data_IF_032684393235
#
_entry.id   IF_032684393235
#
_cell.length_a   1.000
_cell.length_b   1.000
_cell.length_c   1.000
_cell.angle_alpha   90.00
_cell.angle_beta   90.00
_cell.angle_gamma   90.00
#
_symmetry.space_group_name_H-M   'P 1'
#
loop_
_entity.id
_entity.type
_entity.pdbx_description
1 polymer ?
#
# COMPACT_ATOMS: atom_id res chain seq x y z
N UNK A 1 27.91 -17.59 -4.32
CA UNK A 1 27.31 -17.30 -5.10
C UNK A 1 25.90 -17.56 -5.32
N UNK A 2 24.87 -16.48 -5.03
CA UNK A 2 23.45 -16.91 -4.83
C UNK A 2 22.68 -16.88 -6.43
N UNK A 3 22.45 -18.32 -6.53
CA UNK A 3 21.05 -18.88 -7.15
C UNK A 3 19.72 -18.38 -7.47
N UNK A 4 19.52 -17.37 -8.27
CA UNK A 4 18.08 -17.09 -8.26
C UNK A 4 17.33 -18.06 -9.12
N UNK A 5 16.17 -18.42 -8.79
CA UNK A 5 15.39 -19.37 -9.24
C UNK A 5 13.94 -18.40 -9.73
N UNK A 6 13.85 -18.52 -11.58
CA UNK A 6 12.37 -17.59 -11.96
C UNK A 6 11.83 -18.89 -12.32
N UNK A 7 10.46 -18.36 -11.57
CA UNK A 7 9.64 -19.07 -11.81
C UNK A 7 8.30 -18.53 -12.15
N UNK A 8 7.63 -19.04 -13.13
CA UNK A 8 6.10 -18.69 -13.72
C UNK A 8 4.84 -19.19 -12.74
N UNK A 9 4.23 -18.28 -12.07
CA UNK A 9 3.41 -18.28 -11.30
C UNK A 9 2.01 -18.94 -12.39
N UNK A 10 1.63 -19.74 -12.14
CA UNK A 10 0.10 -20.32 -12.99
C UNK A 10 -0.88 -20.57 -11.83
N UNK A 11 -1.78 -19.21 -11.61
CA UNK A 11 -2.70 -19.36 -10.55
C UNK A 11 -4.04 -20.23 -11.02
N UNK A 12 -4.69 -21.05 -10.03
CA UNK A 12 -6.29 -21.03 -10.52
C UNK A 12 -7.23 -19.91 -10.44
N UNK A 13 -8.35 -20.10 -10.78
CA UNK A 13 -9.22 -18.90 -11.54
C UNK A 13 -9.67 -18.54 -9.88
N UNK A 14 -9.91 -19.17 -8.58
CA UNK A 14 -9.75 -18.63 -6.87
C UNK A 14 -8.48 -17.95 -6.89
N UNK A 15 -7.21 -18.10 -7.13
CA UNK A 15 -6.48 -17.32 -7.40
C UNK A 15 -6.44 -16.13 -7.77
N UNK A 16 -6.43 -16.43 -8.84
CA UNK A 16 -6.47 -15.07 -9.71
C UNK A 16 -7.46 -14.08 -9.12
N UNK A 17 -8.70 -14.73 -8.81
CA UNK A 17 -9.89 -13.54 -8.03
C UNK A 17 -9.40 -13.04 -7.13
N UNK A 18 -8.60 -14.00 -6.08
CA UNK A 18 -8.14 -13.86 -4.54
C UNK A 18 -6.98 -12.30 -5.10
N UNK A 19 -5.92 -12.56 -5.95
CA UNK A 19 -5.01 -11.73 -6.17
C UNK A 19 -5.60 -10.35 -7.29
N UNK A 20 -6.69 -10.08 -7.24
CA UNK A 20 -7.61 -9.30 -7.92
C UNK A 20 -7.90 -8.55 -6.87
N UNK A 21 -8.69 -9.05 -6.17
CA UNK A 21 -9.39 -8.04 -4.53
C UNK A 21 -8.04 -7.74 -4.24
N UNK A 22 -7.08 -8.06 -3.66
CA UNK A 22 -6.12 -7.98 -3.04
C UNK A 22 -5.67 -6.76 -3.66
N UNK A 23 -5.16 -6.93 -5.09
CA UNK A 23 -4.86 -5.45 -5.86
C UNK A 23 -5.94 -4.23 -5.79
N UNK A 24 -6.76 -4.96 -5.74
CA UNK A 24 -7.82 -3.64 -5.52
C UNK A 24 -8.07 -3.27 -4.74
N UNK A 25 -7.81 -3.89 -2.97
CA UNK A 25 -7.70 -3.08 -1.73
C UNK A 25 -6.25 -2.21 -1.61
N UNK A 26 -4.74 -2.88 -1.95
CA UNK A 26 -3.81 -1.84 -2.22
C UNK A 26 -3.79 -0.86 -2.92
N UNK A 27 -4.41 -0.65 -4.12
CA UNK A 27 -5.02 0.63 -4.85
C UNK A 27 -5.83 1.36 -4.40
N UNK A 28 -6.79 0.71 -3.43
CA UNK A 28 -7.43 1.69 -2.35
C UNK A 28 -6.64 2.27 -1.69
N UNK A 29 -6.05 1.90 -0.97
CA UNK A 29 -5.35 2.41 0.12
C UNK A 29 -3.67 3.35 -0.72
N UNK A 30 -3.38 2.48 -1.68
CA UNK A 30 -2.55 4.10 -1.99
C UNK A 30 -3.01 5.28 -2.59
N UNK A 31 -4.56 5.10 -3.25
CA UNK A 31 -5.27 6.60 -3.67
C UNK A 31 -5.24 7.28 -2.22
N UNK A 32 -5.83 6.46 -0.80
CA UNK A 32 -6.11 7.19 0.27
C UNK A 32 -4.75 7.74 0.56
N UNK A 33 -3.95 7.27 1.22
CA UNK A 33 -2.74 7.76 1.77
C UNK A 33 -2.77 8.95 0.24
N UNK A 34 -2.58 8.71 -0.87
CA UNK A 34 -1.95 9.88 -1.37
C UNK A 34 -2.99 10.92 -1.24
N UNK A 35 -4.16 10.79 -1.23
CA UNK A 35 -5.39 11.91 -1.18
C UNK A 35 -4.92 12.69 0.24
N UNK A 36 -4.45 12.44 1.42
CA UNK A 36 -4.48 12.47 2.61
C UNK A 36 -2.87 13.35 2.60
N UNK A 37 -1.86 12.37 1.72
CA UNK A 37 -0.94 13.86 1.60
C UNK A 37 -0.85 15.00 0.94
N UNK A 38 -1.65 15.18 -0.25
CA UNK A 38 -2.32 16.56 -0.78
C UNK A 38 -3.36 17.22 0.18
N UNK A 39 -4.29 16.71 0.85
CA UNK A 39 -5.07 17.32 1.92
C UNK A 39 -4.34 17.93 2.80
N UNK A 40 -3.29 17.57 3.25
CA UNK A 40 -2.10 18.03 4.28
C UNK A 40 -1.07 18.83 3.75
N UNK A 41 -1.10 18.72 2.35
CA UNK A 41 0.09 19.81 1.82
C UNK A 41 -1.18 21.31 1.52
N UNK A 42 -2.11 21.22 1.25
CA UNK A 42 -3.54 22.24 1.35
C UNK A 42 -3.43 23.26 2.53
N UNK A 43 -3.48 21.94 3.74
CA UNK A 43 -3.68 22.69 5.62
C UNK A 43 -2.20 23.10 5.98
N UNK A 44 -1.31 22.97 4.90
CA UNK A 44 0.32 23.19 5.76
C UNK A 44 0.48 21.94 6.76
N UNK A 45 0.38 20.99 6.77
CA UNK A 45 0.66 19.96 7.56
C UNK A 45 1.37 18.63 6.59
N UNK A 46 2.47 18.55 7.06
CA UNK A 46 3.23 17.67 6.57
C UNK A 46 3.42 16.04 6.69
N UNK A 47 3.03 15.63 5.82
CA UNK A 47 2.19 13.79 6.27
C UNK A 47 3.41 13.17 5.89
N UNK A 48 3.52 12.36 6.42
CA UNK A 48 5.50 11.47 6.33
C UNK A 48 4.49 9.97 5.35
N UNK A 49 5.94 8.98 5.36
CA UNK A 49 5.49 7.75 5.03
C UNK A 49 5.73 7.43 7.14
N UNK A 50 6.52 7.40 7.80
CA UNK A 50 6.34 7.57 9.26
C UNK A 50 5.05 6.91 9.95
N UNK A 51 4.30 8.31 9.49
CA UNK A 51 2.98 8.87 9.85
C UNK A 51 1.89 8.06 9.19
N UNK A 52 2.11 7.70 8.58
CA UNK A 52 1.20 6.35 7.10
C UNK A 52 1.19 5.50 7.74
N UNK A 53 2.66 4.70 8.00
CA UNK A 53 2.41 3.29 8.73
C UNK A 53 2.13 3.33 10.17
N UNK A 54 2.18 4.11 10.65
CA UNK A 54 1.76 3.91 11.74
C UNK A 54 0.37 3.68 11.55
N UNK A 55 -0.71 4.36 10.72
CA UNK A 55 -2.41 4.25 10.30
C UNK A 55 -2.69 3.23 9.64
N UNK A 56 -1.77 2.48 9.42
CA UNK A 56 -1.81 1.35 8.83
C UNK A 56 -2.29 0.00 10.06
N UNK A 57 -1.35 0.38 11.10
CA UNK A 57 -1.89 -0.57 12.32
C UNK A 57 -2.89 -0.02 12.82
N UNK A 58 -3.84 0.75 12.70
CA UNK A 58 -5.31 1.22 12.99
C UNK A 58 -6.16 0.61 12.46
N UNK A 59 -5.89 0.92 10.80
CA UNK A 59 -6.76 0.34 9.69
C UNK A 59 -6.87 -1.17 9.68
N UNK A 60 -5.84 -1.67 10.20
CA UNK A 60 -5.60 -3.25 10.45
C UNK A 60 -6.53 -4.09 11.41
N UNK A 61 -6.73 -3.29 12.44
CA UNK A 61 -7.45 -3.39 13.93
C UNK A 61 -9.21 -2.69 13.45
N UNK A 62 -9.22 -1.99 12.84
CA UNK A 62 -10.52 -1.03 12.90
C UNK A 62 -11.51 -2.00 12.56
N UNK A 63 -12.66 -2.21 12.98
CA UNK A 63 -13.56 -2.50 12.72
C UNK A 63 -14.46 -2.65 11.28
N UNK A 64 -14.60 -1.66 11.14
CA UNK A 64 -14.53 -0.70 9.59
C UNK A 64 -14.16 -1.27 9.04
N UNK A 65 -12.91 -1.10 8.49
CA UNK A 65 -12.42 -1.75 7.78
C UNK A 65 -11.58 -3.43 7.90
N UNK A 66 -12.80 -4.32 7.77
CA UNK A 66 -12.82 -6.12 7.92
C UNK A 66 -11.78 -6.56 7.10
N UNK A 67 -11.36 -6.17 5.76
CA UNK A 67 -10.94 -5.92 4.48
C UNK A 67 -9.36 -6.22 4.64
N UNK A 68 -8.93 -5.40 5.38
CA UNK A 68 -7.35 -5.36 6.05
C UNK A 68 -6.31 -6.07 7.02
N UNK A 69 -7.53 -6.66 8.07
CA UNK A 69 -7.09 -7.61 8.80
C UNK A 69 -6.53 -8.57 8.20
N UNK A 70 -6.98 -9.12 7.25
CA UNK A 70 -6.51 -10.30 6.51
C UNK A 70 -5.57 -10.06 6.03
N UNK A 71 -4.96 -8.73 5.35
CA UNK A 71 -3.73 -8.65 4.44
C UNK A 71 -2.61 -8.59 5.09
N UNK A 72 -1.42 -9.41 4.77
CA UNK A 72 0.24 -9.44 5.29
C UNK A 72 0.30 -7.52 5.18
N UNK A 73 0.63 -7.20 6.87
CA UNK A 73 1.22 -6.40 6.74
C UNK A 73 2.03 -5.53 5.84
N UNK A 74 3.10 -6.47 5.71
CA UNK A 74 4.29 -5.94 4.21
C UNK A 74 3.34 -5.81 3.36
N UNK A 75 2.53 -6.05 2.66
CA UNK A 75 2.06 -5.64 1.30
C UNK A 75 1.34 -4.19 1.53
N UNK A 76 0.75 -3.61 3.15
CA UNK A 76 0.19 -2.47 3.23
C UNK A 76 1.44 -1.59 3.26
N UNK A 77 2.17 -2.12 3.90
CA UNK A 77 3.88 -1.27 4.02
C UNK A 77 3.91 -0.62 2.85
N UNK A 78 4.33 -1.55 1.66
CA UNK A 78 4.94 -1.93 0.63
C UNK A 78 4.25 -1.00 -0.13
N UNK A 79 2.84 -0.49 0.05
CA UNK A 79 2.17 0.36 -0.46
C UNK A 79 2.63 1.91 -0.58
N UNK A 80 2.41 2.56 1.05
CA UNK A 80 3.23 3.91 1.56
C UNK A 80 4.82 3.61 1.03
N UNK A 81 5.25 2.81 1.25
CA UNK A 81 6.75 2.95 0.43
C UNK A 81 6.78 3.27 -0.90
N UNK A 82 5.85 2.41 -1.67
CA UNK A 82 5.94 2.98 -2.84
C UNK A 82 5.56 4.57 -3.04
N UNK A 83 4.46 5.02 -2.66
CA UNK A 83 4.00 6.40 -2.77
C UNK A 83 4.73 7.40 -2.24
N UNK A 84 6.01 7.06 -1.23
CA UNK A 84 7.23 7.74 -0.73
C UNK A 84 8.41 8.06 -2.24
N UNK A 85 8.43 6.77 -2.69
CA UNK A 85 9.45 6.55 -3.67
C UNK A 85 8.44 7.58 -4.82
N UNK A 86 7.51 7.63 -4.84
CA UNK A 86 6.80 8.32 -6.04
C UNK A 86 6.95 10.02 -5.58
N UNK A 87 7.07 10.64 -4.25
CA UNK A 87 7.17 11.22 -4.38
C UNK A 87 8.93 12.32 -4.48
N UNK A 88 9.58 11.32 -4.35
CA UNK A 88 11.46 11.10 -4.25
C UNK A 88 11.78 11.40 -5.42
N UNK A 89 11.31 10.76 -6.23
CA UNK A 89 11.47 10.55 -7.98
C UNK A 89 10.78 11.78 -8.66
N UNK A 90 9.84 12.74 -8.33
CA UNK A 90 8.85 13.83 -8.82
C UNK A 90 9.79 15.00 -8.21
N UNK A 91 10.90 15.18 -7.27
CA UNK A 91 11.59 15.87 -7.27
C UNK A 91 12.74 16.09 -7.83
N UNK A 92 12.88 15.59 -8.96
CA UNK A 92 13.96 15.48 -10.41
C UNK A 92 13.36 16.69 -11.40
N UNK A 93 12.28 17.02 -11.21
CA UNK A 93 11.90 17.90 -12.58
C UNK A 93 11.74 19.66 -12.44
#
# INVERSE_FOLDING_TARGET
MLRVYKFRLYPTRAQEHALGVLLGRLRFLYNAALQERRDGYHHGVKVTHATQEKALTAIKNDPECPDYAGIHTHLLQDVVKRLDRAFEGSSAG
#
